data_IF_162781484873
#
_entry.id   IF_162781484873
#
_cell.length_a   1.000
_cell.length_b   1.000
_cell.length_c   1.000
_cell.angle_alpha   90.00
_cell.angle_beta   90.00
_cell.angle_gamma   90.00
#
_symmetry.space_group_name_H-M   'P 1'
#
loop_
_entity.id
_entity.type
_entity.pdbx_description
1 polymer ?
#
# COMPACT_ATOMS: atom_id res chain seq x y z
N UNK A 1 -5.23 11.64 6.29
CA UNK A 1 -5.92 11.04 7.53
C UNK A 1 -4.82 11.32 8.79
N UNK A 2 -5.48 11.79 9.73
CA UNK A 2 -4.92 11.48 10.77
C UNK A 2 -5.10 10.46 11.75
N UNK A 3 -3.98 10.31 12.80
CA UNK A 3 -3.89 9.28 13.65
C UNK A 3 -4.65 9.10 15.10
N UNK A 4 -5.51 8.03 15.12
CA UNK A 4 -6.66 7.99 16.61
C UNK A 4 -5.61 8.22 17.95
N UNK A 5 -4.42 8.14 17.62
CA UNK A 5 -3.67 7.50 18.68
C UNK A 5 -3.20 8.62 18.77
N UNK A 6 -2.25 9.43 18.02
CA UNK A 6 -1.76 11.30 18.30
C UNK A 6 -1.99 11.83 17.93
N UNK A 7 -2.68 12.12 16.85
CA UNK A 7 -3.11 12.86 15.56
C UNK A 7 -2.22 13.32 14.56
N UNK A 8 -1.52 12.65 14.95
CA UNK A 8 -0.09 12.79 13.52
C UNK A 8 -0.68 12.72 12.14
N UNK A 9 -0.54 13.30 11.14
CA UNK A 9 -0.71 12.69 9.78
C UNK A 9 0.07 11.79 9.55
N UNK A 10 -1.02 10.80 8.72
CA UNK A 10 -0.69 9.53 8.40
C UNK A 10 0.03 9.53 7.22
N UNK A 11 1.17 8.77 6.97
CA UNK A 11 1.44 8.20 4.91
C UNK A 11 0.12 7.92 4.16
N UNK A 12 0.49 8.16 3.22
CA UNK A 12 -0.58 7.03 2.54
C UNK A 12 0.29 5.75 1.48
N UNK A 13 0.29 4.68 1.48
CA UNK A 13 0.37 3.77 1.00
C UNK A 13 -0.40 2.78 0.73
N UNK A 14 -0.05 1.38 0.65
CA UNK A 14 -0.72 -0.41 0.28
C UNK A 14 0.08 -1.26 1.09
N UNK A 15 -0.68 -2.01 1.44
CA UNK A 15 -0.32 -3.34 2.06
C UNK A 15 -1.03 -4.61 0.83
N UNK A 16 0.11 -5.53 0.52
CA UNK A 16 -0.21 -6.75 -0.14
C UNK A 16 -1.23 -7.31 0.67
N UNK A 17 -2.42 -7.65 0.04
CA UNK A 17 -3.49 -9.36 0.75
C UNK A 17 -2.86 -10.12 0.86
N UNK A 18 -1.41 -10.55 1.28
CA UNK A 18 -1.07 -12.01 1.39
C UNK A 18 0.59 -12.01 1.78
N UNK A 19 0.41 -12.90 3.13
CA UNK A 19 2.20 -13.47 3.79
C UNK A 19 2.27 -11.77 4.69
N UNK A 20 1.76 -11.12 5.33
CA UNK A 20 2.04 -10.25 6.44
C UNK A 20 1.49 -9.08 6.01
N UNK A 21 2.15 -7.50 6.98
CA UNK A 21 1.71 -6.17 6.97
C UNK A 21 3.24 -5.53 6.20
N UNK A 22 3.44 -5.81 5.03
CA UNK A 22 4.62 -5.63 4.33
C UNK A 22 4.32 -3.99 4.03
N UNK A 23 4.85 -3.18 4.62
CA UNK A 23 4.48 -1.72 4.30
C UNK A 23 5.23 -0.98 3.02
N UNK A 24 4.43 -0.44 1.82
CA UNK A 24 5.45 0.31 0.87
C UNK A 24 4.58 1.34 0.96
N UNK A 25 5.40 2.33 0.45
CA UNK A 25 5.18 3.96 0.17
C UNK A 25 4.94 3.84 -1.54
N UNK A 26 3.72 5.32 -1.50
CA UNK A 26 3.22 5.11 -2.91
C UNK A 26 4.57 5.13 -4.14
N UNK A 27 5.39 6.29 -3.97
CA UNK A 27 7.01 6.09 -5.05
C UNK A 27 7.95 5.16 -4.91
N UNK A 28 7.45 4.14 -3.82
CA UNK A 28 8.57 2.78 -3.57
C UNK A 28 7.93 1.93 -4.17
N UNK A 29 6.41 1.73 -4.74
CA UNK A 29 5.48 0.88 -5.39
C UNK A 29 6.00 0.92 -6.84
N UNK A 30 5.91 2.11 -7.55
CA UNK A 30 6.62 1.65 -9.14
C UNK A 30 7.91 1.12 -9.07
N UNK A 31 8.30 1.57 -8.55
CA UNK A 31 10.18 0.61 -8.63
C UNK A 31 9.84 -0.73 -8.45
N UNK A 32 9.11 -1.14 -7.39
CA UNK A 32 9.32 -2.97 -7.02
C UNK A 32 8.11 -3.29 -8.07
N UNK A 33 7.29 -2.91 -8.25
CA UNK A 33 6.11 -3.32 -9.29
C UNK A 33 6.83 -3.70 -10.90
N UNK A 34 7.93 -2.38 -11.59
CA UNK A 34 8.16 -2.07 -12.63
C UNK A 34 9.47 -3.66 -12.60
N UNK A 35 10.39 -3.90 -11.57
CA UNK A 35 11.42 -4.57 -11.16
C UNK A 35 10.62 -6.14 -11.60
N UNK A 36 9.53 -6.17 -11.04
CA UNK A 36 8.73 -7.51 -10.62
C UNK A 36 7.76 -8.30 -11.96
N UNK A 37 7.82 -7.02 -12.81
CA UNK A 37 7.05 -6.85 -14.27
C UNK A 37 8.53 -7.64 -15.00
N UNK A 38 9.75 -6.92 -14.35
CA UNK A 38 10.79 -7.80 -15.82
C UNK A 38 10.94 -9.37 -15.32
N UNK A 39 10.92 -9.80 -14.04
CA UNK A 39 10.82 -10.93 -14.12
C UNK A 39 9.91 -12.34 -14.47
N UNK A 40 10.06 -12.81 -15.88
CA UNK A 40 9.16 -13.88 -16.01
C UNK A 40 8.35 -14.65 -14.55
N UNK A 41 6.95 -14.58 -14.78
CA UNK A 41 6.60 -15.96 -13.46
C UNK A 41 6.14 -15.04 -12.30
N UNK A 42 6.92 -13.62 -11.93
CA UNK A 42 6.63 -13.08 -10.87
C UNK A 42 5.17 -12.13 -10.90
N UNK A 43 4.62 -12.08 -11.99
CA UNK A 43 3.67 -10.89 -12.05
C UNK A 43 2.13 -11.61 -11.65
N UNK A 44 2.41 -12.78 -11.16
CA UNK A 44 1.16 -13.19 -10.54
C UNK A 44 1.41 -13.17 -9.01
N UNK A 45 2.02 -13.04 -8.27
CA UNK A 45 2.78 -12.92 -6.64
C UNK A 45 2.01 -11.05 -6.53
N UNK A 46 2.44 -10.59 -7.35
CA UNK A 46 2.15 -8.88 -6.88
C UNK A 46 0.79 -8.58 -7.74
N UNK A 47 -0.19 -9.47 -8.20
CA UNK A 47 -1.71 -9.40 -8.38
C UNK A 47 -2.56 -9.68 -7.86
N UNK A 48 -1.75 -10.19 -6.05
CA UNK A 48 -2.67 -10.38 -5.32
C UNK A 48 -3.04 -8.95 -4.79
N UNK A 49 -4.46 -8.97 -4.49
CA UNK A 49 -5.21 -7.55 -4.43
C UNK A 49 -4.67 -6.66 -2.69
N UNK A 50 -4.30 -5.31 -3.70
CA UNK A 50 -3.85 -4.21 -3.02
C UNK A 50 -4.73 -3.79 -2.08
N UNK A 51 -4.57 -3.11 -0.62
CA UNK A 51 -5.85 -2.66 0.41
C UNK A 51 -5.00 -1.21 0.59
N UNK A 52 -5.57 -0.33 0.04
CA UNK A 52 -5.33 1.40 0.59
C UNK A 52 -5.33 1.46 2.24
N UNK A 53 -4.19 1.83 2.63
CA UNK A 53 -3.58 1.54 3.76
C UNK A 53 -2.94 2.99 4.09
N UNK A 54 -2.83 3.15 5.50
CA UNK A 54 -2.50 4.61 6.19
C UNK A 54 -1.08 4.17 6.91
N UNK A 55 -0.40 4.65 6.79
CA UNK A 55 1.13 4.61 8.16
C UNK A 55 1.02 5.46 9.04
N UNK A 56 1.25 5.45 10.34
CA UNK A 56 1.43 6.75 11.29
C UNK A 56 3.14 6.27 11.84
N UNK A 57 4.05 7.16 11.39
CA UNK A 57 5.22 6.48 11.76
C UNK A 57 6.01 6.99 13.08
N UNK A 58 4.85 7.57 13.63
CA UNK A 58 4.90 8.03 15.35
C UNK A 58 4.69 6.58 16.48
N UNK A 59 3.54 6.09 16.09
CA UNK A 59 2.63 5.26 16.46
C UNK A 59 3.06 4.05 15.55
N UNK A 60 3.39 3.65 14.89
CA UNK A 60 3.68 2.80 13.94
C UNK A 60 2.37 1.57 13.26
N UNK A 61 1.09 2.65 13.67
CA UNK A 61 0.04 2.04 13.59
C UNK A 61 -0.59 1.96 12.47
N UNK A 62 -1.28 1.04 11.73
CA UNK A 62 -1.18 0.88 10.42
C UNK A 62 -2.86 0.51 10.36
N UNK A 63 -3.68 2.03 9.36
CA UNK A 63 -5.12 1.50 9.18
C UNK A 63 -4.91 0.89 7.75
N UNK A 64 -5.85 0.26 6.76
CA UNK A 64 -6.51 0.03 5.67
C UNK A 64 -7.70 -0.31 5.48
N UNK A 65 -8.23 0.15 4.14
CA UNK A 65 -10.14 0.15 4.12
C UNK A 65 -10.05 -1.03 3.84
N UNK A 66 -10.81 -1.75 4.28
CA UNK A 66 -11.35 -3.38 3.77
C UNK A 66 -12.40 -3.32 2.86
N UNK A 67 -12.48 -4.24 1.98
CA UNK A 67 -13.53 -3.91 1.03
C UNK A 67 -13.34 -3.27 -0.32
N UNK A 68 -12.17 -2.09 -0.25
CA UNK A 68 -11.61 -1.41 -1.64
C UNK A 68 -10.18 -1.97 -1.94
N UNK A 69 -10.60 -2.75 -3.13
CA UNK A 69 -9.09 -3.32 -3.57
C UNK A 69 -8.69 -2.02 -4.59
N UNK A 70 -7.53 -1.80 -4.67
CA UNK A 70 -6.91 -0.76 -5.36
C UNK A 70 -6.33 -1.68 -7.19
N UNK A 71 -6.76 -1.86 -7.77
CA UNK A 71 -6.42 -2.55 -9.36
C UNK A 71 -5.21 -1.50 -9.80
N UNK A 72 -5.14 -0.06 -9.66
CA UNK A 72 -3.89 0.98 -10.16
C UNK A 72 -3.59 1.98 -9.17
N UNK A 73 -2.32 2.02 -9.02
CA UNK A 73 -1.81 2.90 -8.20
C UNK A 73 -1.48 4.02 -8.84
N UNK A 74 -2.41 4.31 -10.10
CA UNK A 74 -2.57 5.90 -10.12
C UNK A 74 -4.26 6.19 -9.84
N UNK A 75 -4.83 5.03 -9.38
CA UNK A 75 -6.19 5.57 -8.81
C UNK A 75 -6.51 6.43 -7.28
N UNK A 76 -5.05 6.66 -7.03
CA UNK A 76 -4.79 7.52 -5.81
C UNK A 76 -4.69 8.79 -5.71
N UNK A 77 -5.64 9.13 -6.66
CA UNK A 77 -6.10 11.03 -6.81
C UNK A 77 -7.27 11.08 -6.28
N UNK A 78 -7.53 11.03 -4.71
CA UNK A 78 -8.20 12.02 -4.52
C UNK A 78 -8.67 13.50 -4.13
N UNK A 79 -8.78 14.17 -5.30
CA UNK A 79 -9.32 15.45 -4.89
C UNK A 79 -10.01 16.18 -3.09
#
# INVERSE_FOLDING_TARGET
MKCPECGAPMQNGFIPAGGGISWFDRLSADQVIGFAKSLPGTSAWFRRARLEAYRCTRCRLVTFRYGRQVDDPKSFEHK
#
